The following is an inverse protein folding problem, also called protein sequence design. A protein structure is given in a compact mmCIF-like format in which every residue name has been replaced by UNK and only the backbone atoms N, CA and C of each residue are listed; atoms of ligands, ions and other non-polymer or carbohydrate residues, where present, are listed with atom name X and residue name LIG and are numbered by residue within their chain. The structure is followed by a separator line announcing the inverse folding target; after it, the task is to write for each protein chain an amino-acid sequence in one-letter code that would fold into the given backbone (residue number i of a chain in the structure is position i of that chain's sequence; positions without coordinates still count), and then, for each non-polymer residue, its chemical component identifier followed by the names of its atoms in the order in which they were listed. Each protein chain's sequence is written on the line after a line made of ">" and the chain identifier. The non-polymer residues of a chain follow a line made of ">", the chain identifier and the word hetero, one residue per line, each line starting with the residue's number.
data_IF_213663481890
#
_entry.id   IF_213663481890
#
_cell.length_a   1.000
_cell.length_b   1.000
_cell.length_c   1.000
_cell.angle_alpha   90.00
_cell.angle_beta   90.00
_cell.angle_gamma   90.00
#
_symmetry.space_group_name_H-M   'P 1'
#
loop_
_entity.id
_entity.type
_entity.pdbx_description
1 polymer ?
#
# COMPACT_ATOMS: atom_id res chain seq x y z
N UNK A 1 3.68 -29.95 54.37
CA UNK A 1 3.78 -28.84 53.55
C UNK A 1 4.36 -28.87 52.43
N UNK A 2 4.11 -28.88 51.13
CA UNK A 2 4.52 -29.30 49.87
C UNK A 2 3.74 -28.48 48.62
N UNK A 3 4.16 -27.00 48.74
CA UNK A 3 3.58 -26.02 47.88
C UNK A 3 3.58 -26.40 46.23
N UNK A 4 3.15 -26.16 45.46
CA UNK A 4 3.22 -26.38 44.02
C UNK A 4 3.95 -24.96 43.38
N UNK A 5 4.83 -25.58 42.50
CA UNK A 5 5.55 -24.79 41.80
C UNK A 5 5.84 -25.16 40.45
N UNK A 6 4.27 -25.13 39.77
CA UNK A 6 4.13 -26.00 38.55
C UNK A 6 3.32 -25.02 37.27
N UNK A 7 2.96 -24.22 37.60
CA UNK A 7 2.00 -23.61 36.54
C UNK A 7 2.27 -22.19 36.22
N UNK A 8 3.26 -22.02 36.13
CA UNK A 8 3.51 -20.44 35.61
C UNK A 8 4.80 -20.56 34.57
N UNK A 9 4.30 -21.16 33.18
CA UNK A 9 4.90 -21.33 32.10
C UNK A 9 4.33 -20.25 30.89
N UNK A 10 4.76 -19.62 30.35
CA UNK A 10 4.86 -18.78 29.39
C UNK A 10 3.27 -18.65 29.22
N UNK A 11 2.75 -16.99 29.36
CA UNK A 11 1.86 -16.60 28.55
C UNK A 11 2.56 -16.26 27.57
N UNK A 12 2.51 -16.94 25.84
CA UNK A 12 3.16 -16.33 24.72
C UNK A 12 2.30 -15.09 24.71
N UNK A 13 3.03 -13.91 24.84
CA UNK A 13 2.76 -12.73 24.51
C UNK A 13 2.87 -12.69 22.74
N UNK A 14 1.92 -13.54 22.15
CA UNK A 14 1.40 -12.80 20.77
C UNK A 14 0.92 -11.43 20.71
N UNK A 15 1.57 -10.76 19.59
CA UNK A 15 1.11 -9.29 19.91
C UNK A 15 -0.15 -9.66 19.67
N UNK A 16 -1.55 -8.53 20.79
CA UNK A 16 -2.57 -8.33 20.61
C UNK A 16 -2.99 -8.02 19.29
N UNK A 17 -4.53 -9.00 19.31
CA UNK A 17 -4.77 -8.18 17.91
C UNK A 17 -4.68 -6.89 17.91
N UNK A 18 -4.33 -5.34 16.80
CA UNK A 18 -4.74 -4.71 16.62
C UNK A 18 -5.98 -3.99 16.60
N UNK A 19 -6.81 -2.93 17.78
CA UNK A 19 -7.83 -2.22 17.64
C UNK A 19 -7.90 -2.25 15.73
N UNK A 20 -9.07 -2.11 15.66
CA UNK A 20 -9.99 -1.46 14.08
C UNK A 20 -9.51 -0.42 13.48
N UNK A 21 -9.33 0.64 14.74
CA UNK A 21 -8.83 2.01 14.72
C UNK A 21 -7.65 2.30 14.29
N UNK A 22 -6.38 0.91 15.31
CA UNK A 22 -5.11 1.11 14.66
C UNK A 22 -4.95 0.25 13.49
N UNK A 23 -5.50 -0.55 13.23
CA UNK A 23 -5.20 -1.22 12.00
C UNK A 23 -5.65 0.30 10.36
N UNK A 24 -6.71 0.74 10.79
CA UNK A 24 -6.69 1.65 9.88
C UNK A 24 -5.82 2.64 9.73
N UNK A 25 -5.17 3.11 10.74
CA UNK A 25 -4.35 4.19 11.23
C UNK A 25 -2.97 3.68 10.38
N UNK A 26 -2.47 2.67 10.79
CA UNK A 26 -1.17 1.89 9.57
C UNK A 26 -1.31 1.79 8.45
N UNK A 27 -2.54 1.22 8.25
CA UNK A 27 -2.86 1.10 6.40
C UNK A 27 -2.89 2.73 6.09
N UNK A 28 -3.07 3.73 6.26
CA UNK A 28 -3.19 4.77 5.51
C UNK A 28 -1.71 5.14 5.56
N UNK A 29 -1.31 5.13 6.97
CA UNK A 29 0.36 6.04 7.11
C UNK A 29 1.14 5.05 5.99
N UNK A 30 0.61 3.74 5.71
CA UNK A 30 1.92 3.15 4.90
C UNK A 30 1.21 3.38 3.14
N UNK A 31 -0.04 3.99 2.96
CA UNK A 31 -0.46 4.12 1.21
C UNK A 31 0.14 5.88 1.19
N UNK A 32 0.09 6.64 2.27
CA UNK A 32 0.78 7.97 2.46
C UNK A 32 1.94 7.78 2.16
N UNK A 33 2.39 7.00 2.78
CA UNK A 33 4.27 7.24 2.21
C UNK A 33 4.31 6.17 1.36
N UNK A 34 3.86 5.97 0.93
CA UNK A 34 4.11 4.74 -0.73
C UNK A 34 4.16 6.38 -1.78
N UNK A 35 2.65 7.49 -1.41
CA UNK A 35 2.32 8.11 -2.47
C UNK A 35 3.90 9.21 -1.76
N UNK A 36 4.31 9.59 -1.15
CA UNK A 36 4.96 10.70 -0.59
C UNK A 36 6.57 9.48 -1.61
N UNK A 37 6.89 8.49 -1.23
CA UNK A 37 8.22 7.97 -2.21
C UNK A 37 7.84 7.82 -3.81
N UNK A 38 7.14 7.54 -4.06
CA UNK A 38 6.59 7.76 -5.35
C UNK A 38 6.26 9.29 -5.72
N UNK A 39 6.42 10.18 -5.61
CA UNK A 39 6.38 11.98 -5.39
C UNK A 39 5.30 12.09 -5.98
N UNK A 40 3.90 11.28 -5.66
CA UNK A 40 3.00 11.80 -6.31
C UNK A 40 2.25 13.28 -5.32
N UNK A 41 1.49 13.98 -6.63
CA UNK A 41 0.91 14.96 -5.85
C UNK A 41 -0.44 14.62 -4.89
N UNK A 42 -0.86 15.64 -4.01
CA UNK A 42 -2.21 15.11 -3.53
C UNK A 42 -3.15 14.52 -4.08
N UNK A 43 -3.05 15.71 -5.07
CA UNK A 43 -4.34 14.89 -6.02
C UNK A 43 -4.41 13.94 -6.65
N UNK A 44 -3.18 13.55 -7.25
CA UNK A 44 -2.41 11.92 -8.08
C UNK A 44 -2.57 10.82 -6.83
N UNK A 45 -2.47 11.17 -5.18
CA UNK A 45 -2.72 9.90 -4.44
C UNK A 45 -4.39 10.11 -3.88
N UNK A 46 -4.91 11.19 -3.94
CA UNK A 46 -6.48 10.78 -3.64
C UNK A 46 -7.17 10.35 -4.84
N UNK A 47 -7.16 10.96 -6.17
CA UNK A 47 -6.98 9.94 -6.96
C UNK A 47 -7.01 8.33 -7.16
N UNK A 48 -5.83 7.81 -7.05
CA UNK A 48 -5.60 6.72 -6.72
C UNK A 48 -5.85 5.76 -5.52
N UNK A 49 -5.99 6.29 -4.51
CA UNK A 49 -7.03 5.42 -3.28
C UNK A 49 -8.49 5.88 -3.63
N UNK A 50 -8.85 6.49 -3.99
CA UNK A 50 -10.24 6.72 -4.86
C UNK A 50 -11.20 7.51 -3.32
N UNK A 51 -10.80 8.56 -3.00
CA UNK A 51 -10.93 9.68 -1.95
C UNK A 51 -10.75 10.74 -2.50
N UNK A 52 -11.57 11.49 -2.12
CA UNK A 52 -12.05 13.20 -2.07
C UNK A 52 -10.43 13.80 -1.42
N UNK A 53 -10.23 14.96 -2.37
CA UNK A 53 -8.94 15.71 -1.82
C UNK A 53 -9.10 15.77 -0.25
N UNK A 54 -10.16 16.16 -0.16
CA UNK A 54 -10.11 16.76 1.46
C UNK A 54 -9.98 15.61 2.37
N UNK A 55 -10.72 13.96 2.38
CA UNK A 55 -10.13 13.31 3.11
C UNK A 55 -9.05 12.57 2.82
N UNK A 56 -8.31 12.76 1.65
CA UNK A 56 -6.76 12.61 1.33
C UNK A 56 -5.99 13.56 2.39
N UNK A 57 -6.03 14.33 2.27
CA UNK A 57 -5.45 15.74 3.50
C UNK A 57 -5.95 15.49 4.57
N UNK A 58 -6.79 15.05 5.26
CA UNK A 58 -7.07 14.37 6.83
C UNK A 58 -6.12 13.01 6.95
N UNK A 59 -6.48 12.02 5.82
CA UNK A 59 -5.44 11.09 6.03
C UNK A 59 -4.15 11.27 6.23
N UNK A 60 -3.29 12.02 5.46
CA UNK A 60 -1.94 12.73 5.46
C UNK A 60 -1.74 13.33 6.31
N UNK A 61 -2.76 14.29 7.09
CA UNK A 61 -2.17 14.71 8.82
C UNK A 61 -2.42 13.80 10.09
N UNK A 62 -3.24 13.06 9.58
CA UNK A 62 -3.32 11.57 10.53
C UNK A 62 -4.67 12.20 11.50
N UNK A 63 -5.64 12.65 11.01
CA UNK A 63 -6.68 13.05 11.47
C UNK A 63 -7.96 12.60 11.30
N UNK A 64 -7.89 11.63 10.20
CA UNK A 64 -9.14 10.94 9.43
C UNK A 64 -9.22 9.75 10.80
N UNK A 65 -10.76 9.76 10.89
CA UNK A 65 -11.58 8.89 12.03
C UNK A 65 -12.46 8.39 11.27
N UNK A 66 -12.68 7.86 9.87
CA UNK A 66 -13.38 7.14 9.49
C UNK A 66 -12.79 5.35 8.99
N UNK A 67 -13.96 4.96 8.58
CA UNK A 67 -13.48 3.64 7.94
C UNK A 67 -12.55 3.14 6.95
N UNK A 68 -12.53 2.46 6.72
CA UNK A 68 -12.24 1.67 5.44
C UNK A 68 -13.16 0.58 5.07
N UNK A 69 -13.55 1.08 3.51
CA UNK A 69 -14.34 -0.04 2.93
C UNK A 69 -13.43 -0.81 2.27
N UNK A 70 -13.99 -2.14 2.17
CA UNK A 70 -13.37 -3.39 0.90
C UNK A 70 -12.66 -2.84 0.13
N UNK A 71 -13.41 -1.72 -0.79
CA UNK A 71 -12.82 -1.42 -2.10
C UNK A 71 -11.13 -0.70 -1.32
N UNK A 72 -11.42 0.43 -0.28
CA UNK A 72 -9.84 1.23 0.20
C UNK A 72 -8.69 -0.34 0.36
N UNK A 73 -9.55 -1.02 1.04
CA UNK A 73 -8.75 -2.25 1.82
C UNK A 73 -8.09 -2.61 0.92
N UNK A 74 -8.51 -3.12 -0.63
CA UNK A 74 -7.90 -3.33 -1.70
C UNK A 74 -6.86 -2.90 -3.03
N UNK A 75 -7.61 -1.45 -2.58
CA UNK A 75 -6.33 -0.59 -3.04
C UNK A 75 -5.21 -0.11 -2.19
N UNK A 76 -5.56 -0.39 -0.64
CA UNK A 76 -4.26 -0.30 -0.16
C UNK A 76 -3.13 -1.30 -0.04
N UNK A 77 -3.73 -2.21 -0.12
CA UNK A 77 -3.01 -3.57 -0.53
C UNK A 77 -2.17 -4.23 -1.68
N UNK A 78 -3.05 -3.73 -2.89
CA UNK A 78 -2.00 -3.28 -4.02
C UNK A 78 -1.72 -2.48 -3.95
N UNK A 79 -1.34 -1.20 -3.36
CA UNK A 79 -0.56 -0.35 -3.73
C UNK A 79 1.02 -0.64 -2.61
N UNK A 80 0.33 -1.05 -1.28
CA UNK A 80 1.79 -1.48 -0.69
C UNK A 80 2.46 -2.59 -1.68
N UNK A 81 1.82 -3.76 -1.80
CA UNK A 81 2.17 -4.91 -2.67
C UNK A 81 3.46 -4.24 -3.72
N UNK A 82 2.91 -3.50 -4.45
CA UNK A 82 3.81 -2.97 -5.81
C UNK A 82 5.05 -2.37 -5.27
N UNK A 83 4.75 -1.53 -4.16
CA UNK A 83 5.71 -0.83 -3.50
C UNK A 83 6.47 -1.75 -3.25
N UNK A 84 6.12 -2.77 -2.30
CA UNK A 84 7.25 -3.73 -1.87
C UNK A 84 8.34 -4.49 -3.62
N UNK A 85 6.92 -5.03 -4.55
CA UNK A 85 7.75 -5.54 -5.87
C UNK A 85 8.72 -4.59 -6.05
N UNK A 86 8.65 -3.51 -6.15
CA UNK A 86 9.71 -2.66 -6.82
C UNK A 86 10.97 -2.33 -6.14
N UNK A 87 10.99 -3.01 -5.15
CA UNK A 87 11.65 -2.77 -4.04
C UNK A 87 13.45 -4.28 -4.03
N UNK A 88 11.82 -5.23 -4.97
CA UNK A 88 12.76 -6.64 -4.90
C UNK A 88 13.55 -6.10 -6.44
N UNK A 89 12.52 -5.90 -7.22
CA UNK A 89 13.16 -5.87 -8.97
C UNK A 89 13.98 -4.72 -8.78
N UNK A 90 14.15 -3.60 -8.59
CA UNK A 90 14.89 -2.28 -9.05
C UNK A 90 15.62 -2.13 -7.48
N UNK A 91 16.89 -1.70 -8.06
CA UNK A 91 18.28 -1.09 -7.43
C UNK A 91 18.07 0.21 -7.23
N UNK A 92 18.47 1.30 -6.40
CA UNK A 92 18.52 2.68 -6.45
C UNK A 92 17.44 3.58 -7.09
N UNK A 93 17.01 4.81 -7.78
CA UNK A 93 16.36 5.55 -8.02
C UNK A 93 14.78 4.91 -8.45
N UNK A 94 15.43 3.92 -9.02
CA UNK A 94 13.83 3.22 -10.03
C UNK A 94 12.84 2.40 -8.69
N UNK A 95 13.30 2.04 -8.00
CA UNK A 95 12.34 1.36 -6.63
C UNK A 95 10.86 2.76 -6.18
N UNK A 96 11.54 4.23 -6.73
CA UNK A 96 10.36 4.66 -6.11
C UNK A 96 10.13 5.85 -7.10
N UNK A 97 10.85 6.09 -8.30
CA UNK A 97 10.32 6.56 -9.60
C UNK A 97 10.20 6.14 -10.89
N UNK A 98 10.13 4.60 -10.95
CA UNK A 98 9.58 3.81 -11.48
C UNK A 98 7.74 3.92 -12.20
N UNK A 99 7.44 4.19 -11.07
CA UNK A 99 5.36 4.31 -11.12
C UNK A 99 5.36 5.80 -11.73
N UNK A 100 6.16 6.35 -11.76
CA UNK A 100 5.89 8.07 -12.32
C UNK A 100 6.48 8.05 -14.14
N UNK A 101 7.09 7.19 -14.40
CA UNK A 101 8.23 7.48 -15.46
C UNK A 101 7.20 6.80 -16.62
N UNK A 102 6.91 7.63 -18.14
CA UNK A 102 6.21 7.25 -19.03
C UNK A 102 6.83 5.24 -19.17
N UNK A 103 5.70 4.54 -19.26
CA UNK A 103 6.25 3.18 -19.83
C UNK A 103 5.66 2.24 -20.79
N UNK A 104 6.47 1.94 -21.57
CA UNK A 104 6.31 1.20 -22.89
C UNK A 104 6.06 -0.21 -22.78
N UNK A 105 5.91 -0.64 -21.61
CA UNK A 105 5.76 -2.31 -21.63
C UNK A 105 4.35 -2.63 -22.06
N UNK A 106 3.64 -3.50 -22.08
CA UNK A 106 1.78 -3.57 -21.87
C UNK A 106 1.50 -3.08 -21.80
N UNK A 107 0.03 -2.72 -22.29
CA UNK A 107 -1.21 -2.15 -21.73
C UNK A 107 -1.11 -0.34 -20.90
N UNK A 108 0.61 -0.08 -21.05
CA UNK A 108 0.81 1.47 -20.71
C UNK A 108 0.68 2.33 -21.43
N UNK A 109 0.66 2.05 -22.90
CA UNK A 109 0.83 2.73 -24.22
C UNK A 109 1.39 4.05 -24.14
N UNK A 110 2.65 4.29 -23.60
CA UNK A 110 3.19 5.31 -23.12
C UNK A 110 2.56 6.14 -21.66
N UNK A 111 2.06 5.68 -21.61
CA UNK A 111 1.42 6.23 -19.91
C UNK A 111 2.38 6.07 -19.02
N UNK A 112 2.43 6.60 -18.19
CA UNK A 112 2.95 6.43 -16.55
C UNK A 112 2.35 5.16 -15.58
N UNK A 113 2.62 4.21 -15.20
CA UNK A 113 1.94 3.48 -14.16
C UNK A 113 0.93 4.24 -13.24
N UNK A 114 1.40 5.14 -12.71
CA UNK A 114 0.30 5.85 -11.78
C UNK A 114 -1.15 5.89 -12.69
N UNK A 115 -0.51 7.02 -13.70
CA UNK A 115 -1.64 7.43 -14.34
C UNK A 115 -2.53 5.97 -15.13
N UNK A 116 -2.23 5.08 -15.47
CA UNK A 116 -2.90 3.95 -15.69
C UNK A 116 -3.98 3.56 -14.97
N UNK A 117 -2.94 3.12 -13.04
CA UNK A 117 -3.47 2.37 -12.37
C UNK A 117 -4.58 3.74 -11.23
N UNK A 118 -4.86 5.26 -11.91
CA UNK A 118 -5.77 6.08 -11.90
C UNK A 118 -6.81 6.28 -12.75
N UNK A 119 -6.51 5.90 -14.03
CA UNK A 119 -7.89 5.69 -14.99
C UNK A 119 -8.06 4.39 -14.62
N UNK A 120 -7.25 2.91 -14.40
CA UNK A 120 -8.12 2.11 -14.63
C UNK A 120 -8.92 1.70 -12.82
N UNK A 121 -8.36 1.81 -11.82
CA UNK A 121 -9.23 1.84 -10.68
C UNK A 121 -8.32 0.71 -10.20
N UNK A 122 -8.90 -0.35 -9.36
CA UNK A 122 -9.00 -1.53 -9.13
C UNK A 122 -8.13 -2.36 -9.81
N UNK A 123 -9.04 -2.56 -11.47
CA UNK A 123 -8.04 -3.47 -12.29
C UNK A 123 -7.15 -3.16 -12.88
N UNK A 124 -7.03 -1.63 -12.76
CA UNK A 124 -5.18 -1.31 -13.31
C UNK A 124 -4.06 -1.64 -12.06
N UNK A 125 -4.47 -1.25 -10.83
CA UNK A 125 -3.82 -1.67 -9.68
C UNK A 125 -3.23 -3.07 -9.50
N UNK A 126 -4.59 -3.93 -10.12
CA UNK A 126 -3.64 -5.14 -9.94
C UNK A 126 -2.89 -5.55 -11.64
N UNK A 127 -3.32 -4.86 -12.22
CA UNK A 127 -2.32 -5.80 -13.18
C UNK A 127 -0.84 -5.00 -13.61
N UNK A 128 -0.94 -3.53 -12.99
CA UNK A 128 0.50 -3.48 -12.50
C UNK A 128 1.40 -4.22 -11.53
N UNK A 129 0.39 -4.88 -10.25
CA UNK A 129 1.01 -5.49 -9.87
C UNK A 129 1.37 -6.86 -10.04
N UNK A 130 0.25 -7.67 -10.67
CA UNK A 130 0.66 -8.26 -11.80
C UNK A 130 2.07 -8.32 -12.77
N UNK A 131 1.79 -7.04 -13.40
CA UNK A 131 3.32 -7.04 -14.08
C UNK A 131 4.33 -6.99 -13.54
N UNK A 132 4.67 -6.24 -12.33
CA UNK A 132 5.73 -6.34 -11.38
C UNK A 132 5.77 -7.91 -10.90
N UNK A 133 4.75 -8.44 -10.44
CA UNK A 133 5.09 -9.77 -10.25
C UNK A 133 5.49 -10.87 -10.95
N UNK A 134 5.59 -11.20 -12.43
CA UNK A 134 6.18 -11.77 -14.12
C UNK A 134 7.54 -11.00 -13.46
N UNK A 135 7.67 -9.74 -13.96
CA UNK A 135 9.11 -9.22 -13.95
C UNK A 135 9.94 -9.58 -12.77
N UNK A 136 9.38 -10.01 -11.74
CA UNK A 136 10.22 -10.56 -10.49
C UNK A 136 10.68 -12.38 -10.62
N UNK A 137 9.05 -13.03 -11.19
CA UNK A 137 9.69 -14.50 -11.28
C UNK A 137 10.14 -14.73 -12.52
N UNK A 138 10.57 -14.19 -13.52
CA UNK A 138 11.23 -14.44 -14.61
C UNK A 138 10.34 -15.37 -15.54
N UNK A 139 9.27 -14.95 -15.79
CA UNK A 139 8.40 -15.81 -16.97
C UNK A 139 8.63 -14.77 -18.12
#
# INVERSE_FOLDING_TARGET
>A
MSGGFGEQVAEFIAPSPMGEREQITVIIRAVVRVAENWGLSNAEAAALFDVPSATWSRMKAGTFRGSLDQDKMTRASLIIGIFKGLRLLFNGPLQNGWPKLPNKGPFFEGSSPVSFMIAHGIPGLSSVRQHIDALRGGI
#
